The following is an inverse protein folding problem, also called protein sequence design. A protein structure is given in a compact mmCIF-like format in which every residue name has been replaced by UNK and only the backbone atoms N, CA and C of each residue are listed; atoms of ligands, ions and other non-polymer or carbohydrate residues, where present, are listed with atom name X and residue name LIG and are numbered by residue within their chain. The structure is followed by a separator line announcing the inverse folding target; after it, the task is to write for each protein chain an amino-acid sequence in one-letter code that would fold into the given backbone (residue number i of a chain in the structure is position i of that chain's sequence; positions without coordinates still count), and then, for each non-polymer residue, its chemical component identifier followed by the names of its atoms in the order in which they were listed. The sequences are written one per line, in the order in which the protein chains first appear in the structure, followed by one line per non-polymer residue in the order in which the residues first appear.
data_IF_819309086674
#
_entry.id   IF_819309086674
#
_cell.length_a   1.000
_cell.length_b   1.000
_cell.length_c   1.000
_cell.angle_alpha   90.00
_cell.angle_beta   90.00
_cell.angle_gamma   90.00
#
_symmetry.space_group_name_H-M   'P 1'
#
loop_
_entity.id
_entity.type
_entity.pdbx_description
1 polymer ?
#
# COMPACT_ATOMS: atom_id res chain seq x y z
N UNK A 1 7.73 -8.10 -5.68
CA UNK A 1 6.50 -6.43 -5.88
C UNK A 1 6.88 -5.75 -4.66
N UNK A 2 6.98 -4.53 -5.20
CA UNK A 2 7.09 -3.30 -4.31
C UNK A 2 6.30 -3.12 -2.80
N UNK A 3 5.03 -3.13 -2.97
CA UNK A 3 4.24 -3.47 -1.66
C UNK A 3 4.81 -4.11 -0.29
N UNK A 4 5.23 -5.59 -1.32
CA UNK A 4 5.68 -6.68 -0.09
C UNK A 4 7.26 -6.35 0.38
N UNK A 5 7.94 -5.71 -0.45
CA UNK A 5 9.35 -5.52 -0.23
C UNK A 5 9.34 -3.96 0.64
N UNK A 6 8.35 -3.08 0.46
CA UNK A 6 8.52 -2.31 1.06
C UNK A 6 8.08 -1.85 2.59
N UNK A 7 6.67 -2.93 3.14
CA UNK A 7 6.10 -3.10 4.28
C UNK A 7 6.54 -3.82 5.43
N UNK A 8 7.64 -4.48 4.71
CA UNK A 8 8.01 -5.92 5.83
C UNK A 8 7.15 -6.66 6.27
N UNK A 9 7.61 -7.50 7.41
CA UNK A 9 6.93 -8.90 7.53
C UNK A 9 5.47 -8.19 8.12
N UNK A 10 5.65 -7.66 9.07
CA UNK A 10 4.46 -7.48 9.75
C UNK A 10 3.01 -6.92 9.01
N UNK A 11 3.13 -6.39 7.95
CA UNK A 11 2.39 -5.73 7.38
C UNK A 11 1.57 -7.06 6.40
N UNK A 12 2.67 -7.81 5.65
CA UNK A 12 2.16 -8.40 4.44
C UNK A 12 1.80 -9.51 5.55
N UNK A 13 1.62 -9.86 6.39
CA UNK A 13 0.69 -11.25 7.09
C UNK A 13 -0.20 -10.45 7.83
N UNK A 14 -0.69 -9.02 7.68
CA UNK A 14 -2.03 -8.78 7.89
C UNK A 14 -2.68 -8.32 6.26
N UNK A 15 -1.74 -8.13 4.89
CA UNK A 15 -1.94 -8.04 3.99
C UNK A 15 -2.54 -9.42 3.22
N UNK A 16 -4.09 -9.14 2.76
CA UNK A 16 -4.79 -10.25 2.13
C UNK A 16 -5.11 -9.51 0.45
N UNK A 17 -4.74 -8.82 0.06
CA UNK A 17 -4.60 -8.95 -1.41
C UNK A 17 -4.27 -7.22 -1.94
N UNK A 18 -3.82 -6.79 -2.89
CA UNK A 18 -3.19 -5.63 -3.48
C UNK A 18 -2.98 -5.89 -5.06
N UNK A 19 -4.11 -4.90 -5.44
CA UNK A 19 -4.69 -4.90 -6.85
C UNK A 19 -4.13 -3.17 -7.33
N UNK A 20 -3.63 -2.89 -8.38
CA UNK A 20 -3.85 -1.96 -8.82
C UNK A 20 -4.72 -1.59 -10.09
N UNK A 21 -5.39 -0.71 -10.23
CA UNK A 21 -6.87 -0.58 -11.34
C UNK A 21 -6.40 0.92 -11.82
N UNK A 22 -5.64 1.08 -12.40
CA UNK A 22 -5.40 2.60 -13.51
C UNK A 22 -4.22 3.16 -12.60
N UNK A 23 -4.51 4.14 -11.48
CA UNK A 23 -3.31 4.91 -10.57
C UNK A 23 -3.48 5.03 -9.50
N UNK A 24 -4.61 3.94 -9.29
CA UNK A 24 -5.36 3.94 -7.54
C UNK A 24 -5.02 1.98 -7.62
N UNK A 25 -4.31 2.16 -5.74
CA UNK A 25 -3.51 1.05 -5.50
C UNK A 25 -4.46 0.33 -4.20
N UNK A 26 -5.36 -0.54 -4.67
CA UNK A 26 -6.27 -1.33 -3.74
C UNK A 26 -5.64 -2.33 -2.89
N UNK A 27 -5.21 -1.92 -1.64
CA UNK A 27 -4.78 -2.64 -0.37
C UNK A 27 -6.16 -3.25 0.49
N UNK A 28 -5.82 -4.49 0.50
CA UNK A 28 -7.11 -5.49 1.79
C UNK A 28 -6.30 -5.70 2.33
N UNK A 29 -6.58 -5.48 3.64
CA UNK A 29 -5.93 -5.25 5.24
C UNK A 29 -6.88 -6.53 6.03
N UNK A 30 -6.49 -7.52 6.77
CA UNK A 30 -7.30 -8.33 7.96
C UNK A 30 -7.07 -7.41 9.14
N UNK A 31 -6.65 -6.69 9.12
CA UNK A 31 -6.13 -6.11 10.62
C UNK A 31 -6.84 -4.33 10.37
N UNK A 32 -8.18 -4.08 11.16
CA UNK A 32 -8.47 -3.12 11.30
C UNK A 32 -7.30 -1.57 12.01
N UNK A 33 -7.08 -2.05 12.98
CA UNK A 33 -5.78 -1.30 13.41
C UNK A 33 -4.92 -0.96 12.68
N UNK A 34 -4.28 -1.87 11.89
CA UNK A 34 -3.29 -1.63 10.44
C UNK A 34 -3.31 -0.25 9.51
N UNK A 35 -5.30 -1.23 9.12
CA UNK A 35 -5.48 -0.26 8.73
C UNK A 35 -5.75 1.09 9.06
N UNK A 36 -5.85 1.44 9.94
CA UNK A 36 -6.23 2.64 10.68
C UNK A 36 -4.82 3.83 10.73
N UNK A 37 -3.85 2.81 11.13
CA UNK A 37 -2.45 3.28 11.27
C UNK A 37 -1.83 3.93 9.87
N UNK A 38 -2.09 2.43 9.22
CA UNK A 38 -1.51 3.46 7.53
C UNK A 38 -2.48 4.28 7.03
N UNK A 39 -3.46 4.59 7.50
CA UNK A 39 -4.42 5.46 6.47
C UNK A 39 -3.67 6.88 6.69
N UNK A 40 -3.08 6.96 7.99
CA UNK A 40 -2.45 8.57 8.47
C UNK A 40 -1.25 8.87 7.41
N UNK A 41 -0.74 7.81 6.89
CA UNK A 41 0.41 7.83 6.24
C UNK A 41 0.03 7.56 4.39
N UNK A 42 -1.19 7.83 4.11
CA UNK A 42 -1.14 7.48 2.48
C UNK A 42 -0.35 8.17 1.78
N UNK A 43 0.06 9.28 1.76
CA UNK A 43 0.58 9.97 1.03
C UNK A 43 2.20 9.26 1.03
N UNK A 44 2.90 9.22 1.89
CA UNK A 44 4.18 8.79 2.18
C UNK A 44 4.01 7.04 1.15
N UNK A 45 2.76 6.36 1.56
CA UNK A 45 2.99 5.20 1.06
C UNK A 45 2.63 5.03 -0.44
N UNK A 46 1.96 6.01 -0.56
CA UNK A 46 2.28 6.53 -2.85
C UNK A 46 3.82 7.11 -3.31
N UNK A 47 4.31 7.98 -2.08
CA UNK A 47 5.78 8.20 -2.57
C UNK A 47 6.45 6.69 -2.54
N UNK A 48 6.45 6.46 -1.93
CA UNK A 48 7.16 5.16 -1.30
C UNK A 48 7.13 4.07 -2.38
N UNK A 49 6.14 3.68 -3.01
CA UNK A 49 5.78 2.90 -3.98
C UNK A 49 6.30 3.64 -5.36
N UNK A 50 5.84 4.59 -5.58
CA UNK A 50 6.11 5.08 -7.17
C UNK A 50 8.23 5.62 -6.88
N UNK A 51 8.30 5.82 -6.05
CA UNK A 51 9.98 5.57 -5.76
C UNK A 51 10.70 4.11 -6.39
N UNK A 52 10.01 3.37 -5.55
CA UNK A 52 10.51 1.79 -5.85
C UNK A 52 10.09 1.20 -7.00
N UNK A 53 8.99 1.77 -7.73
CA UNK A 53 8.94 1.19 -9.18
C UNK A 53 9.34 2.72 -10.28
N UNK A 54 10.36 3.75 -9.60
CA UNK A 54 10.65 4.31 -10.68
C UNK A 54 10.20 5.26 -11.34
N UNK A 55 8.75 5.44 -10.69
CA UNK A 55 7.87 6.45 -11.73
C UNK A 55 6.67 6.71 -11.10
N UNK A 56 6.27 7.46 -11.59
CA UNK A 56 4.95 8.00 -11.10
C UNK A 56 3.36 7.14 -11.70
N UNK A 57 3.37 5.81 -11.18
CA UNK A 57 2.29 5.16 -11.55
C UNK A 57 1.23 5.01 -10.40
N UNK A 58 1.54 5.29 -9.06
CA UNK A 58 0.16 5.13 -8.40
C UNK A 58 -0.18 6.95 -7.86
N UNK A 59 -1.52 7.06 -7.66
CA UNK A 59 -1.54 8.52 -7.59
C UNK A 59 -2.47 8.79 -5.97
N UNK A 60 -2.67 7.32 -6.15
CA UNK A 60 -4.16 6.72 -4.62
C UNK A 60 -3.69 5.50 -3.96
N UNK A 61 -3.89 5.28 -2.68
CA UNK A 61 -4.30 4.40 -1.66
C UNK A 61 -5.36 4.26 -1.33
N UNK A 62 -6.33 3.09 -1.42
CA UNK A 62 -7.08 2.54 -0.68
C UNK A 62 -6.93 1.52 0.20
N UNK A 63 -7.49 1.66 1.37
CA UNK A 63 -7.01 0.62 2.11
C UNK A 63 -8.38 0.04 2.59
N UNK A 64 -8.32 -1.19 2.56
CA UNK A 64 -9.96 -1.79 2.75
C UNK A 64 -9.99 -3.07 3.73
#
# INVERSE_FOLDING_TARGET
EAWKNLMGNGVNYYTKNVVLKGTTLYVELSSAVLREELTHGKSKIVSMINEALKREVVTEVVLR
#
